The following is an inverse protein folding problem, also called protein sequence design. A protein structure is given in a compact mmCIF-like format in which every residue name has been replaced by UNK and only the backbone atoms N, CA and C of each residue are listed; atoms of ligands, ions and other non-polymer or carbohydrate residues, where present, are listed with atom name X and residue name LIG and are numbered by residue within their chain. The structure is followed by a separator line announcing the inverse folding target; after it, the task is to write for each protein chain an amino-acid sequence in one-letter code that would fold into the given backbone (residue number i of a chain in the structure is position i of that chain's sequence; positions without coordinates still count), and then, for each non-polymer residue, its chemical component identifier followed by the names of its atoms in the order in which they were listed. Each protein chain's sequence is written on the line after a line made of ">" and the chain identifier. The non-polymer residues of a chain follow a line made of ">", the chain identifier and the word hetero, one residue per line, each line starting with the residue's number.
data_IF_529349290388
#
_entry.id   IF_529349290388
#
_cell.length_a   1.000
_cell.length_b   1.000
_cell.length_c   1.000
_cell.angle_alpha   90.00
_cell.angle_beta   90.00
_cell.angle_gamma   90.00
#
_symmetry.space_group_name_H-M   'P 1'
#
loop_
_entity.id
_entity.type
_entity.pdbx_description
1 polymer ?
#
# COMPACT_ATOMS: atom_id res chain seq x y z
N UNK A 1 -77.99 -34.76 9.57
CA UNK A 1 -77.20 -35.73 8.68
C UNK A 1 -77.51 -36.06 7.75
N UNK A 2 -76.76 -35.44 6.77
CA UNK A 2 -76.60 -36.45 5.35
C UNK A 2 -75.71 -35.94 4.01
N UNK A 3 -74.03 -36.30 4.58
CA UNK A 3 -73.10 -35.78 3.40
C UNK A 3 -74.03 -35.94 2.08
N UNK A 4 -73.35 -35.00 1.41
CA UNK A 4 -73.47 -34.99 -0.08
C UNK A 4 -71.70 -34.88 -0.41
N UNK A 5 -71.78 -35.80 -1.31
CA UNK A 5 -70.51 -36.61 -2.07
C UNK A 5 -69.49 -35.43 -2.95
N UNK A 6 -68.32 -34.94 -2.97
CA UNK A 6 -67.86 -34.53 -4.28
C UNK A 6 -67.47 -35.57 -5.01
N UNK A 7 -68.22 -34.78 -6.39
CA UNK A 7 -67.79 -34.76 -7.53
C UNK A 7 -66.15 -34.55 -7.97
N UNK A 8 -65.65 -35.55 -8.24
CA UNK A 8 -63.79 -35.11 -8.52
C UNK A 8 -63.95 -34.84 -10.30
N UNK A 9 -64.06 -33.76 -10.53
CA UNK A 9 -63.21 -33.58 -11.97
C UNK A 9 -61.88 -34.22 -12.22
N UNK A 10 -62.13 -35.33 -12.84
CA UNK A 10 -60.82 -36.13 -13.11
C UNK A 10 -60.61 -35.14 -14.89
N UNK A 11 -60.48 -34.53 -15.01
CA UNK A 11 -59.86 -33.70 -16.29
C UNK A 11 -58.16 -34.36 -16.45
N UNK A 12 -57.49 -34.93 -17.61
CA UNK A 12 -56.01 -35.19 -17.62
C UNK A 12 -55.44 -34.09 -17.37
N UNK A 13 -54.59 -33.40 -16.22
CA UNK A 13 -53.98 -32.57 -16.55
C UNK A 13 -52.43 -32.76 -17.69
N UNK A 14 -52.91 -31.79 -18.62
CA UNK A 14 -52.03 -31.77 -19.62
C UNK A 14 -50.20 -31.51 -18.89
N UNK A 15 -49.57 -32.21 -19.28
CA UNK A 15 -48.41 -32.15 -18.28
C UNK A 15 -47.63 -30.45 -18.93
N UNK A 16 -47.47 -29.95 -17.72
CA UNK A 16 -47.05 -28.59 -18.00
C UNK A 16 -45.66 -28.38 -18.96
N UNK A 17 -45.95 -27.74 -19.99
CA UNK A 17 -44.78 -27.44 -21.08
C UNK A 17 -44.02 -26.16 -20.07
N UNK A 18 -42.57 -27.13 -20.10
CA UNK A 18 -41.76 -25.96 -19.89
C UNK A 18 -41.86 -24.86 -20.73
N UNK A 19 -41.45 -23.52 -19.50
CA UNK A 19 -41.67 -22.39 -20.61
C UNK A 19 -40.28 -21.77 -20.45
N UNK A 20 -39.68 -22.31 -21.48
CA UNK A 20 -38.45 -21.61 -22.23
C UNK A 20 -38.83 -20.16 -22.52
N UNK A 21 -37.57 -19.33 -22.55
CA UNK A 21 -37.20 -18.54 -23.95
C UNK A 21 -35.94 -18.04 -23.96
N UNK A 22 -35.53 -17.37 -24.75
CA UNK A 22 -33.82 -16.92 -25.21
C UNK A 22 -34.25 -15.28 -25.02
N UNK A 23 -33.13 -15.16 -23.89
CA UNK A 23 -33.25 -13.67 -23.67
C UNK A 23 -31.53 -13.21 -24.42
N UNK A 24 -31.80 -11.98 -25.42
CA UNK A 24 -30.33 -11.27 -26.01
C UNK A 24 -30.28 -10.38 -24.84
N UNK A 25 -28.82 -10.58 -24.13
CA UNK A 25 -28.33 -9.37 -23.31
C UNK A 25 -26.90 -8.81 -24.59
N UNK A 26 -27.19 -7.70 -25.30
CA UNK A 26 -26.02 -6.99 -26.21
C UNK A 26 -25.66 -8.20 -27.44
N UNK A 27 -24.57 -9.18 -26.42
CA UNK A 27 -23.54 -9.92 -27.77
C UNK A 27 -23.72 -11.79 -26.98
N UNK A 28 -24.69 -11.35 -26.52
CA UNK A 28 -24.88 -13.27 -25.39
C UNK A 28 -26.35 -13.01 -25.89
N UNK A 29 -26.64 -14.72 -25.98
CA UNK A 29 -27.86 -15.26 -26.01
C UNK A 29 -27.74 -16.06 -24.89
N UNK A 30 -28.89 -16.22 -24.11
CA UNK A 30 -29.06 -17.04 -22.63
C UNK A 30 -30.46 -17.81 -22.97
N UNK A 31 -30.63 -19.36 -23.02
CA UNK A 31 -32.08 -19.64 -23.22
C UNK A 31 -32.33 -20.02 -21.41
N UNK A 32 -33.50 -19.35 -21.14
CA UNK A 32 -33.88 -19.51 -20.04
C UNK A 32 -34.81 -20.87 -19.85
N UNK A 33 -34.87 -21.78 -18.87
CA UNK A 33 -36.16 -22.81 -18.44
C UNK A 33 -36.37 -22.92 -17.11
N UNK A 34 -37.56 -22.87 -16.66
CA UNK A 34 -38.44 -23.35 -15.46
C UNK A 34 -38.68 -24.26 -15.56
N UNK A 35 -38.15 -25.07 -14.52
CA UNK A 35 -38.35 -26.71 -14.49
C UNK A 35 -39.24 -26.42 -13.03
N UNK A 36 -40.25 -27.60 -13.38
CA UNK A 36 -41.14 -27.84 -12.84
C UNK A 36 -41.29 -27.43 -11.18
N UNK A 37 -39.91 -28.37 -10.36
CA UNK A 37 -39.35 -27.39 -9.12
C UNK A 37 -39.56 -26.56 -8.71
N UNK A 38 -39.63 -25.25 -9.63
CA UNK A 38 -39.34 -24.17 -9.31
C UNK A 38 -37.71 -23.34 -9.93
N UNK A 39 -36.80 -24.36 -9.97
CA UNK A 39 -35.09 -23.83 -10.62
C UNK A 39 -35.53 -22.92 -11.75
N UNK A 40 -34.70 -22.31 -11.89
CA UNK A 40 -34.54 -21.56 -13.39
C UNK A 40 -33.35 -22.16 -14.05
N UNK A 41 -32.91 -23.11 -14.92
CA UNK A 41 -31.83 -23.77 -15.41
C UNK A 41 -31.51 -21.84 -16.53
N UNK A 42 -30.47 -22.02 -17.06
CA UNK A 42 -30.29 -21.26 -17.92
C UNK A 42 -28.77 -21.88 -18.38
N UNK A 43 -29.02 -21.59 -19.57
CA UNK A 43 -28.00 -22.45 -20.54
C UNK A 43 -27.64 -21.27 -21.76
N UNK A 44 -26.33 -21.24 -21.85
CA UNK A 44 -25.61 -19.95 -22.57
C UNK A 44 -25.61 -20.69 -24.36
N UNK A 45 -26.74 -19.91 -24.94
CA UNK A 45 -26.73 -20.34 -26.37
C UNK A 45 -25.63 -20.11 -27.84
N UNK A 46 -25.45 -18.99 -27.73
CA UNK A 46 -24.54 -18.16 -28.32
C UNK A 46 -24.19 -17.04 -27.70
N UNK A 47 -22.67 -17.14 -28.47
CA UNK A 47 -21.72 -15.54 -27.88
C UNK A 47 -21.22 -15.28 -28.68
N UNK A 48 -21.64 -14.48 -29.56
CA UNK A 48 -21.20 -13.48 -30.47
C UNK A 48 -20.27 -12.72 -30.39
N UNK A 49 -20.12 -11.98 -28.86
CA UNK A 49 -18.82 -11.48 -28.46
C UNK A 49 -17.17 -11.60 -29.18
N UNK A 50 -16.01 -10.45 -30.05
CA UNK A 50 -15.14 -11.01 -30.29
C UNK A 50 -14.25 -12.17 -29.48
N UNK A 51 -13.53 -13.05 -30.28
CA UNK A 51 -12.87 -13.90 -28.90
C UNK A 51 -11.97 -13.28 -27.87
N UNK A 52 -11.33 -12.29 -28.53
CA UNK A 52 -10.24 -10.80 -27.71
C UNK A 52 -10.82 -10.50 -26.75
N UNK A 53 -12.37 -10.27 -26.64
CA UNK A 53 -13.34 -9.76 -25.36
C UNK A 53 -13.53 -10.96 -24.88
N UNK A 54 -14.19 -11.86 -25.05
CA UNK A 54 -14.39 -12.92 -24.23
C UNK A 54 -12.94 -13.22 -23.34
N UNK A 55 -11.63 -13.23 -24.07
CA UNK A 55 -10.50 -13.93 -23.60
C UNK A 55 -10.25 -12.55 -22.27
N UNK A 56 -10.96 -11.73 -22.84
CA UNK A 56 -10.57 -10.22 -21.64
C UNK A 56 -11.48 -9.98 -20.39
N UNK A 57 -12.57 -10.28 -20.69
CA UNK A 57 -13.32 -10.42 -19.51
C UNK A 57 -13.30 -11.83 -18.82
N UNK A 58 -13.13 -13.16 -19.55
CA UNK A 58 -12.76 -14.00 -18.45
C UNK A 58 -11.36 -13.79 -17.78
N UNK A 59 -10.63 -12.90 -18.47
CA UNK A 59 -9.40 -12.39 -17.66
C UNK A 59 -9.92 -11.64 -16.26
N UNK A 60 -10.17 -10.42 -16.65
CA UNK A 60 -11.19 -9.58 -15.82
C UNK A 60 -11.81 -10.39 -13.96
N UNK A 61 -12.76 -11.37 -14.93
CA UNK A 61 -13.53 -12.25 -14.04
C UNK A 61 -12.72 -12.58 -12.84
N UNK A 62 -11.35 -13.42 -13.76
CA UNK A 62 -10.94 -14.57 -13.32
C UNK A 62 -9.91 -13.70 -12.16
N UNK A 63 -9.23 -12.63 -12.50
CA UNK A 63 -7.93 -11.80 -11.70
C UNK A 63 -8.36 -10.52 -11.48
N UNK A 64 -9.24 -9.80 -11.32
CA UNK A 64 -10.11 -8.76 -10.50
C UNK A 64 -11.34 -9.15 -9.37
N UNK A 65 -11.21 -7.98 -8.88
CA UNK A 65 -12.27 -8.22 -7.65
C UNK A 65 -13.66 -8.46 -7.84
N UNK A 66 -14.55 -9.20 -7.45
CA UNK A 66 -15.64 -8.75 -8.00
C UNK A 66 -16.55 -7.65 -7.61
N UNK A 67 -17.21 -7.46 -8.76
CA UNK A 67 -18.00 -5.99 -9.05
C UNK A 67 -17.03 -4.89 -9.50
N UNK A 68 -15.65 -5.39 -10.03
CA UNK A 68 -14.90 -4.36 -10.44
C UNK A 68 -15.55 -3.85 -11.82
N UNK A 69 -15.31 -2.80 -11.76
CA UNK A 69 -14.38 -1.68 -11.71
C UNK A 69 -15.28 -1.04 -10.16
N UNK A 70 -15.90 -0.77 -10.01
CA UNK A 70 -16.89 -0.22 -8.95
C UNK A 70 -17.06 -0.68 -7.18
N UNK A 71 -16.22 -1.97 -7.06
CA UNK A 71 -15.77 -2.15 -6.05
C UNK A 71 -14.33 -1.92 -4.96
N UNK A 72 -13.63 -0.68 -5.76
CA UNK A 72 -12.59 -0.46 -5.39
C UNK A 72 -12.31 0.68 -5.56
N UNK A 73 -11.24 1.29 -5.00
CA UNK A 73 -10.73 2.71 -5.37
C UNK A 73 -10.04 2.96 -6.55
N UNK A 74 -9.97 4.64 -6.68
CA UNK A 74 -9.68 4.75 -7.83
C UNK A 74 -8.07 4.34 -7.95
N UNK A 75 -6.94 4.12 -8.94
CA UNK A 75 -5.48 3.79 -9.48
C UNK A 75 -5.67 2.21 -9.56
N UNK A 76 -6.72 1.39 -8.92
CA UNK A 76 -6.39 0.02 -9.11
C UNK A 76 -5.76 -0.79 -10.30
N UNK A 77 -6.15 -0.46 -11.40
CA UNK A 77 -5.39 -0.91 -12.44
C UNK A 77 -4.55 -0.74 -12.66
N UNK A 78 -4.06 0.76 -12.79
CA UNK A 78 -2.56 1.07 -12.69
C UNK A 78 -1.76 0.65 -11.87
N UNK A 79 -2.01 -0.06 -10.56
CA UNK A 79 -1.46 -0.40 -9.41
C UNK A 79 -1.02 -1.84 -9.89
N UNK A 80 -2.20 -2.55 -10.47
CA UNK A 80 -2.27 -4.12 -10.96
C UNK A 80 -1.40 -4.66 -11.94
N UNK A 81 -1.40 -3.41 -12.84
CA UNK A 81 -0.60 -3.47 -13.93
C UNK A 81 1.08 -3.33 -13.86
N UNK A 82 1.28 -2.12 -13.10
CA UNK A 82 3.16 -2.10 -12.88
C UNK A 82 3.46 -3.25 -11.67
N UNK A 83 2.47 -3.79 -10.29
CA UNK A 83 2.99 -5.19 -10.05
C UNK A 83 3.02 -6.05 -10.72
N UNK A 84 1.78 -6.59 -11.55
CA UNK A 84 2.49 -7.59 -12.84
C UNK A 84 3.94 -7.28 -13.37
N UNK A 85 3.89 -6.51 -13.62
CA UNK A 85 5.48 -6.06 -14.08
C UNK A 85 6.65 -5.99 -13.28
N UNK A 86 6.10 -5.64 -12.04
CA UNK A 86 7.44 -5.57 -10.75
C UNK A 86 7.77 -7.38 -10.80
N UNK A 87 6.45 -7.75 -10.78
CA UNK A 87 6.51 -9.66 -9.96
C UNK A 87 7.32 -10.10 -11.45
N UNK A 88 7.05 -9.81 -12.50
CA UNK A 88 7.90 -10.35 -13.71
C UNK A 88 8.95 -10.09 -13.68
N UNK A 89 9.39 -8.58 -13.40
CA UNK A 89 10.64 -9.11 -13.12
C UNK A 89 11.79 -9.23 -12.48
N UNK A 90 11.39 -8.98 -11.24
CA UNK A 90 11.85 -9.46 -10.00
C UNK A 90 12.00 -11.24 -10.25
N UNK A 91 11.14 -11.87 -10.34
CA UNK A 91 11.49 -13.53 -10.89
C UNK A 91 11.83 -13.64 -11.71
N UNK A 92 12.63 -12.83 -12.98
CA UNK A 92 13.28 -13.18 -14.19
C UNK A 92 14.58 -13.00 -13.10
N UNK A 93 14.77 -11.83 -12.63
CA UNK A 93 16.37 -11.72 -11.55
C UNK A 93 16.68 -12.03 -10.66
N UNK A 94 15.42 -12.81 -10.42
CA UNK A 94 15.87 -14.17 -8.93
C UNK A 94 16.47 -15.23 -9.56
N UNK A 95 16.57 -15.91 -11.13
CA UNK A 95 16.63 -16.74 -11.38
C UNK A 95 17.84 -16.74 -11.76
N UNK A 96 18.74 -15.29 -12.15
CA UNK A 96 19.96 -15.02 -12.20
C UNK A 96 20.66 -15.02 -11.31
N UNK A 97 19.78 -14.95 -10.14
CA UNK A 97 20.24 -14.78 -8.27
C UNK A 97 20.81 -16.49 -8.06
N UNK A 98 19.73 -16.93 -8.52
CA UNK A 98 20.11 -18.39 -7.77
C UNK A 98 20.96 -19.34 -8.74
N UNK A 99 21.01 -18.98 -9.90
CA UNK A 99 22.20 -18.98 -11.10
C UNK A 99 23.65 -18.78 -10.32
N UNK A 100 23.40 -17.65 -10.16
CA UNK A 100 24.54 -16.95 -9.60
C UNK A 100 25.88 -17.84 -8.26
N UNK A 101 24.41 -18.00 -7.47
CA UNK A 101 24.88 -18.64 -6.00
C UNK A 101 24.97 -20.13 -6.28
N UNK A 102 24.76 -20.60 -7.15
CA UNK A 102 25.18 -22.19 -7.18
C UNK A 102 26.25 -22.12 -7.76
N UNK A 103 26.81 -21.37 -9.30
CA UNK A 103 28.07 -21.46 -9.58
C UNK A 103 29.46 -21.03 -8.48
N UNK A 104 28.88 -19.84 -7.40
CA UNK A 104 29.47 -19.51 -6.88
C UNK A 104 30.23 -20.42 -5.73
N UNK A 105 29.05 -20.98 -5.03
CA UNK A 105 29.32 -22.34 -4.27
C UNK A 105 29.77 -23.61 -5.04
N UNK A 106 29.62 -23.52 -6.10
CA UNK A 106 30.83 -24.46 -7.10
C UNK A 106 31.93 -24.30 -6.70
N UNK A 107 32.45 -23.27 -6.98
CA UNK A 107 33.82 -22.72 -7.54
C UNK A 107 34.89 -22.90 -6.22
N UNK A 108 34.09 -23.00 -5.04
CA UNK A 108 34.77 -23.30 -3.99
C UNK A 108 35.09 -24.55 -3.47
N UNK A 109 36.64 -24.67 -3.26
CA UNK A 109 37.15 -26.15 -3.08
C UNK A 109 37.46 -26.84 -1.66
N UNK A 110 35.73 -26.91 -1.09
CA UNK A 110 35.94 -26.92 0.49
C UNK A 110 34.95 -28.48 0.66
N UNK A 111 35.21 -28.79 0.73
CA UNK A 111 34.46 -30.66 1.26
C UNK A 111 32.86 -30.32 1.85
N UNK A 112 32.38 -31.26 1.53
CA UNK A 112 30.76 -30.94 1.35
C UNK A 112 30.16 -30.38 2.77
N UNK A 113 30.63 -30.68 3.92
CA UNK A 113 30.25 -30.18 5.34
C UNK A 113 30.13 -28.83 5.74
N UNK A 114 31.23 -27.90 4.81
CA UNK A 114 31.91 -26.57 5.08
C UNK A 114 30.79 -25.92 4.15
N UNK A 115 30.65 -26.29 2.97
CA UNK A 115 29.68 -25.84 2.16
C UNK A 115 28.50 -25.76 2.47
N UNK A 116 28.02 -26.88 3.76
CA UNK A 116 26.58 -27.15 3.93
C UNK A 116 26.29 -25.66 5.05
N UNK A 117 27.62 -25.89 6.38
CA UNK A 117 27.89 -24.99 6.89
C UNK A 117 27.44 -23.43 6.66
N UNK A 118 28.32 -23.03 5.46
CA UNK A 118 28.15 -22.05 4.94
C UNK A 118 27.05 -21.16 4.07
N UNK A 119 26.13 -22.28 4.19
CA UNK A 119 25.14 -22.16 2.83
C UNK A 119 23.63 -22.18 4.54
N UNK A 120 24.26 -22.79 5.27
CA UNK A 120 23.21 -22.24 6.74
C UNK A 120 23.24 -20.87 7.17
N UNK A 121 24.53 -21.04 7.20
CA UNK A 121 25.20 -19.42 7.93
C UNK A 121 24.33 -18.22 6.97
N UNK A 122 24.71 -18.21 5.73
CA UNK A 122 24.03 -17.47 5.03
C UNK A 122 22.55 -17.34 4.77
N UNK A 123 22.01 -18.46 4.75
CA UNK A 123 20.51 -18.45 5.14
C UNK A 123 19.94 -17.85 6.18
N UNK A 124 20.95 -18.19 7.70
CA UNK A 124 20.61 -17.75 8.82
C UNK A 124 20.43 -15.86 8.81
N UNK A 125 21.34 -15.53 8.02
CA UNK A 125 21.61 -14.13 7.83
C UNK A 125 20.08 -13.11 7.64
N UNK A 126 19.19 -14.14 6.87
CA UNK A 126 17.95 -13.74 6.66
C UNK A 126 17.15 -13.44 7.71
N UNK A 127 17.31 -14.54 8.55
CA UNK A 127 16.27 -14.49 10.03
C UNK A 127 17.21 -13.15 10.73
N UNK A 128 18.40 -12.65 10.88
CA UNK A 128 18.96 -11.70 11.68
C UNK A 128 18.20 -10.40 10.90
N UNK A 129 18.02 -10.62 9.78
CA UNK A 129 17.51 -9.37 9.05
C UNK A 129 16.30 -9.14 9.34
N UNK A 130 15.20 -10.12 9.13
CA UNK A 130 13.95 -10.02 9.49
C UNK A 130 13.61 -9.87 11.05
N UNK A 131 14.90 -9.77 12.16
CA UNK A 131 14.50 -9.53 13.63
C UNK A 131 14.44 -7.70 13.52
N UNK A 132 15.71 -7.58 13.06
CA UNK A 132 15.81 -5.78 12.90
C UNK A 132 15.04 -5.32 12.36
N UNK A 133 13.77 -5.78 11.08
CA UNK A 133 13.17 -5.12 10.92
C UNK A 133 11.81 -4.86 11.44
N UNK A 134 11.38 -5.63 11.95
CA UNK A 134 10.26 -5.93 13.05
C UNK A 134 10.27 -4.51 13.74
N UNK A 135 11.19 -3.96 14.29
CA UNK A 135 11.64 -2.92 15.33
C UNK A 135 11.10 -1.80 14.51
N UNK A 136 10.74 -1.70 13.13
CA UNK A 136 10.75 -0.60 12.71
C UNK A 136 8.58 -0.38 11.97
N UNK A 137 7.95 -1.59 13.01
CA UNK A 137 7.00 -1.68 11.80
C UNK A 137 5.80 -0.35 12.33
N UNK A 138 6.21 0.53 13.11
CA UNK A 138 5.43 1.93 13.46
C UNK A 138 5.66 2.83 12.30
N UNK A 139 7.09 2.87 11.88
CA UNK A 139 7.53 3.41 10.27
C UNK A 139 6.96 3.04 9.25
N UNK A 140 6.54 1.90 9.43
CA UNK A 140 6.12 1.23 8.09
C UNK A 140 4.46 1.16 7.92
N UNK A 141 3.74 1.49 9.08
CA UNK A 141 2.32 1.69 9.59
C UNK A 141 2.43 3.44 8.26
N UNK A 142 2.96 4.22 9.78
CA UNK A 142 3.14 6.00 8.48
C UNK A 142 3.51 5.94 7.50
N UNK A 143 4.62 5.44 6.78
CA UNK A 143 5.18 5.68 5.36
C UNK A 143 4.54 4.68 4.54
N UNK A 144 3.74 3.88 3.92
CA UNK A 144 3.61 2.31 3.73
C UNK A 144 4.45 2.29 2.60
N UNK A 145 4.06 2.91 1.68
CA UNK A 145 4.48 3.30 0.27
C UNK A 145 6.16 3.34 0.03
N UNK A 146 6.67 4.31 0.75
CA UNK A 146 7.66 5.02 0.94
C UNK A 146 8.34 3.38 1.28
N UNK A 147 8.31 2.41 2.59
CA UNK A 147 8.34 0.93 2.91
C UNK A 147 8.44 0.13 2.23
N UNK A 148 7.33 0.46 1.13
CA UNK A 148 7.05 -0.58 0.03
C UNK A 148 8.51 -0.78 -0.69
N UNK A 149 8.73 0.83 -1.65
CA UNK A 149 10.06 0.68 -2.31
C UNK A 149 11.27 0.30 -1.89
N UNK A 150 11.74 0.84 -0.76
CA UNK A 150 12.66 0.56 0.33
C UNK A 150 13.08 -1.00 0.36
N UNK A 151 11.53 -1.39 0.84
CA UNK A 151 11.82 -3.28 0.38
C UNK A 151 12.22 -4.36 -0.34
N UNK A 152 11.83 -3.54 -1.73
CA UNK A 152 12.21 -3.85 -3.20
C UNK A 152 13.72 -3.63 -3.40
N UNK A 153 13.78 -2.07 -3.01
CA UNK A 153 15.42 -1.61 -3.34
C UNK A 153 16.42 -2.81 -2.69
N UNK A 154 16.18 -2.94 -1.44
CA UNK A 154 16.67 -3.46 -0.52
C UNK A 154 16.55 -4.77 -1.14
N UNK A 155 15.79 -5.57 -1.56
CA UNK A 155 15.47 -6.60 -2.17
C UNK A 155 16.63 -6.78 -3.35
N UNK A 156 16.66 -6.15 -4.49
CA UNK A 156 17.26 -6.27 -5.52
C UNK A 156 18.35 -5.95 -5.39
N UNK A 157 19.18 -4.73 -4.26
CA UNK A 157 20.68 -4.82 -3.64
C UNK A 157 20.57 -6.56 -3.36
N UNK A 158 20.15 -7.12 -2.43
CA UNK A 158 20.65 -8.44 -1.65
C UNK A 158 20.66 -9.29 -3.12
N UNK A 159 19.85 -9.32 -3.84
CA UNK A 159 20.28 -10.30 -5.01
C UNK A 159 21.07 -9.56 -6.18
N UNK A 160 21.41 -8.63 -6.51
CA UNK A 160 22.67 -7.81 -6.99
C UNK A 160 23.62 -8.69 -6.06
N UNK A 161 23.86 -8.91 -4.99
CA UNK A 161 25.26 -9.30 -3.83
C UNK A 161 25.16 -10.60 -4.23
N UNK A 162 23.87 -11.60 -4.50
CA UNK A 162 24.09 -13.05 -5.05
C UNK A 162 24.49 -13.29 -6.31
N UNK A 163 24.26 -11.99 -7.51
CA UNK A 163 24.82 -12.25 -8.69
C UNK A 163 26.16 -11.97 -8.93
N UNK A 164 26.39 -10.78 -7.91
CA UNK A 164 28.19 -10.67 -8.12
C UNK A 164 28.88 -11.77 -7.14
N UNK A 165 27.97 -12.57 -6.73
CA UNK A 165 28.63 -13.31 -5.70
C UNK A 165 30.19 -14.26 -6.69
N UNK A 166 30.14 -14.70 -7.61
CA UNK A 166 30.92 -15.61 -8.18
C UNK A 166 32.52 -14.36 -8.42
N UNK A 167 32.31 -13.16 -8.13
CA UNK A 167 33.62 -12.71 -8.89
C UNK A 167 34.42 -13.02 -7.89
N UNK A 168 33.44 -13.10 -6.43
CA UNK A 168 34.72 -13.27 -5.07
C UNK A 168 34.26 -14.09 -4.61
N UNK A 169 34.54 -15.20 -4.81
CA UNK A 169 33.95 -16.60 -4.24
C UNK A 169 34.60 -16.88 -2.80
N UNK A 170 36.06 -16.23 -2.60
CA UNK A 170 36.61 -16.26 -1.44
C UNK A 170 35.77 -14.98 -0.04
N UNK A 171 35.32 -14.59 -0.63
CA UNK A 171 33.80 -13.60 0.58
C UNK A 171 32.42 -13.96 -0.16
N UNK A 172 32.23 -15.58 -0.51
CA UNK A 172 31.11 -15.65 -0.46
C UNK A 172 30.07 -15.85 0.59
N UNK A 173 30.41 -15.79 1.78
CA UNK A 173 29.55 -16.42 2.84
C UNK A 173 29.50 -14.33 3.36
N UNK A 174 29.81 -13.50 3.24
CA UNK A 174 29.90 -12.29 3.61
C UNK A 174 28.76 -11.61 2.29
N UNK A 175 29.34 -12.08 1.03
CA UNK A 175 28.59 -11.44 -0.19
C UNK A 175 27.22 -11.66 -0.11
N UNK A 176 27.16 -13.27 0.03
CA UNK A 176 26.04 -13.89 -0.22
C UNK A 176 25.17 -13.94 0.89
N UNK A 177 25.74 -13.32 2.45
CA UNK A 177 24.86 -13.66 3.91
C UNK A 177 24.87 -12.09 3.71
N UNK A 178 24.97 -10.84 3.50
CA UNK A 178 24.74 -9.74 3.48
C UNK A 178 23.53 -9.66 2.61
N UNK A 179 23.65 -10.04 1.53
CA UNK A 179 22.72 -10.13 0.18
C UNK A 179 21.40 -10.90 0.76
N UNK A 180 21.27 -11.79 1.50
CA UNK A 180 20.28 -12.50 2.18
C UNK A 180 19.78 -12.05 3.35
N UNK A 181 20.50 -11.22 4.21
CA UNK A 181 19.89 -10.01 5.34
C UNK A 181 19.34 -9.09 4.62
N UNK A 182 19.73 -8.82 3.74
CA UNK A 182 18.85 -7.46 2.84
C UNK A 182 17.81 -7.77 2.39
N UNK A 183 17.44 -8.84 2.12
CA UNK A 183 16.37 -9.79 1.63
C UNK A 183 15.11 -9.98 2.59
N UNK A 184 15.96 -10.54 3.90
CA UNK A 184 15.58 -10.64 5.06
C UNK A 184 15.00 -9.71 5.68
N UNK A 185 15.25 -8.05 5.71
CA UNK A 185 14.94 -6.96 5.83
C UNK A 185 13.24 -6.26 5.01
N UNK A 186 13.89 -6.80 3.39
CA UNK A 186 12.62 -6.78 2.49
C UNK A 186 11.37 -7.21 2.81
N UNK A 187 11.72 -8.81 2.62
CA UNK A 187 10.67 -9.40 3.33
C UNK A 187 9.52 -8.80 4.26
N UNK A 188 9.81 -8.58 5.43
CA UNK A 188 9.35 -7.76 6.62
C UNK A 188 8.66 -6.66 6.16
N UNK A 189 9.57 -6.25 5.77
CA UNK A 189 8.98 -4.51 4.87
C UNK A 189 8.00 -4.45 4.38
N UNK A 190 7.81 -5.45 2.79
CA UNK A 190 6.69 -5.83 2.20
C UNK A 190 5.77 -6.50 2.40
N UNK A 191 5.59 -7.22 3.32
CA UNK A 191 4.80 -7.85 4.23
C UNK A 191 3.67 -6.94 4.82
N UNK A 192 4.64 -6.18 5.74
CA UNK A 192 3.91 -5.26 6.75
C UNK A 192 2.93 -3.81 5.77
N UNK A 193 3.67 -3.32 4.82
CA UNK A 193 3.29 -2.80 4.17
C UNK A 193 2.01 -3.13 3.59
N UNK A 194 1.88 -4.57 3.22
CA UNK A 194 1.00 -4.94 2.40
C UNK A 194 -1.10 -4.59 2.86
N UNK A 195 -1.20 -5.17 3.90
CA UNK A 195 -2.44 -4.62 4.85
C UNK A 195 -2.84 -2.98 4.51
N UNK A 196 -2.36 -1.89 4.33
CA UNK A 196 -2.68 -0.58 4.42
C UNK A 196 -3.05 0.11 3.30
N UNK A 197 -2.22 -0.59 2.08
CA UNK A 197 -2.04 -0.68 0.47
C UNK A 197 -3.08 -1.35 0.24
N UNK A 198 -3.61 -2.26 0.49
CA UNK A 198 -4.89 -2.92 0.00
C UNK A 198 -6.15 -2.42 0.53
N UNK A 199 -6.32 -2.23 1.85
CA UNK A 199 -7.08 -1.54 2.72
C UNK A 199 -7.63 -0.23 1.86
N UNK A 200 -6.39 0.73 2.00
CA UNK A 200 -6.83 1.81 0.63
C UNK A 200 -7.65 1.87 -0.95
N UNK A 201 -7.62 0.94 -1.04
CA UNK A 201 -8.54 -0.04 -2.53
C UNK A 201 -10.03 -1.06 -2.45
N UNK A 202 -10.03 -1.13 -1.03
CA UNK A 202 -11.43 -1.48 -0.57
C UNK A 202 -12.20 -0.93 -0.32
N UNK A 203 -13.68 -1.28 -0.58
CA UNK A 203 -14.80 -0.16 -0.55
C UNK A 203 -15.96 -0.93 -0.26
N UNK A 204 -16.11 -2.30 -0.25
CA UNK A 204 -17.33 -2.38 0.07
C UNK A 204 -17.02 -3.57 0.76
N UNK A 205 -16.04 -3.27 1.75
CA UNK A 205 -15.11 -4.39 2.73
C UNK A 205 -15.02 -5.53 1.91
N UNK A 206 -14.88 -5.61 1.07
CA UNK A 206 -14.02 -6.62 -0.27
C UNK A 206 -11.92 -6.89 0.17
N UNK A 207 -11.93 -6.90 1.31
CA UNK A 207 -10.64 -6.71 1.57
C UNK A 207 -9.99 -8.19 0.84
N UNK A 208 -10.45 -8.99 1.32
CA UNK A 208 -9.90 -10.80 1.14
C UNK A 208 -9.91 -11.07 -0.48
N UNK A 209 -10.98 -10.77 -0.77
CA UNK A 209 -11.00 -11.12 -2.74
C UNK A 209 -9.84 -9.72 -2.95
N UNK A 210 -9.70 -8.58 -2.59
CA UNK A 210 -8.56 -7.72 -3.02
C UNK A 210 -7.08 -9.00 -3.05
N UNK A 211 -6.78 -9.32 -1.82
CA UNK A 211 -5.86 -9.47 -1.55
C UNK A 211 -5.41 -11.17 -2.11
N UNK A 212 -6.57 -11.97 -2.77
CA UNK A 212 -6.64 -13.41 -3.08
C UNK A 212 -6.31 -12.77 -5.40
N UNK A 213 -7.18 -12.08 -5.31
CA UNK A 213 -7.03 -11.63 -6.77
C UNK A 213 -5.62 -10.93 -7.05
N UNK A 214 -5.03 -9.67 -6.14
CA UNK A 214 -3.45 -9.41 -6.29
C UNK A 214 -2.42 -10.87 -6.17
N UNK A 215 -2.98 -11.66 -5.60
CA UNK A 215 -1.79 -12.86 -5.01
C UNK A 215 -1.76 -13.87 -6.47
N UNK A 216 -3.44 -13.51 -6.95
CA UNK A 216 -3.26 -14.74 -8.40
C UNK A 216 -2.78 -13.86 -9.30
N UNK A 217 -2.52 -12.17 -9.53
CA UNK A 217 -1.77 -11.77 -10.73
C UNK A 217 0.06 -11.57 -10.28
N UNK A 218 0.26 -11.13 -8.93
CA UNK A 218 1.03 -11.76 -8.52
C UNK A 218 2.09 -13.32 -9.02
N UNK A 219 1.24 -14.02 -8.83
CA UNK A 219 1.29 -15.46 -9.64
C UNK A 219 2.06 -16.18 -10.30
N UNK A 220 0.57 -15.56 -11.42
CA UNK A 220 1.10 -15.70 -12.95
C UNK A 220 1.90 -14.72 -13.08
N UNK A 221 2.65 -13.81 -13.07
CA UNK A 221 3.74 -13.03 -13.25
C UNK A 221 4.79 -13.21 -13.22
N UNK A 222 4.92 -13.89 -11.86
CA UNK A 222 6.07 -14.88 -11.29
C UNK A 222 6.14 -15.92 -12.16
N UNK A 223 5.39 -16.89 -12.28
CA UNK A 223 5.73 -17.73 -13.02
C UNK A 223 6.33 -17.65 -14.40
N UNK A 224 5.51 -16.43 -15.47
CA UNK A 224 6.23 -15.96 -16.69
C UNK A 224 7.63 -15.37 -16.73
N UNK A 225 8.10 -14.76 -15.53
CA UNK A 225 9.02 -14.23 -15.09
C UNK A 225 10.35 -15.31 -14.79
N UNK A 226 10.09 -16.31 -14.24
CA UNK A 226 10.97 -17.21 -14.04
C UNK A 226 11.23 -17.92 -15.58
N UNK A 227 9.99 -18.68 -16.09
CA UNK A 227 10.52 -18.65 -17.53
C UNK A 227 11.23 -18.21 -18.29
N UNK A 228 10.88 -16.78 -18.41
CA UNK A 228 11.92 -15.86 -18.69
C UNK A 228 13.22 -15.46 -18.46
N UNK A 229 13.25 -15.88 -16.46
CA UNK A 229 14.71 -16.06 -16.44
C UNK A 229 15.72 -17.20 -16.42
N UNK A 230 14.65 -18.03 -16.69
CA UNK A 230 15.39 -19.78 -17.25
C UNK A 230 16.15 -19.48 -18.72
N UNK A 231 15.25 -18.67 -19.42
CA UNK A 231 15.52 -18.27 -21.20
C UNK A 231 16.46 -17.58 -21.17
N UNK A 232 16.69 -16.47 -20.25
CA UNK A 232 17.74 -15.72 -20.13
C UNK A 232 19.14 -16.03 -19.27
N UNK A 233 18.94 -16.70 -19.03
CA UNK A 233 19.71 -17.92 -17.89
C UNK A 233 20.88 -18.47 -18.82
N UNK A 234 20.29 -19.11 -19.72
CA UNK A 234 20.74 -20.04 -20.68
C UNK A 234 21.10 -19.87 -22.11
N UNK A 235 20.63 -18.40 -22.20
CA UNK A 235 21.48 -17.78 -23.66
C UNK A 235 22.35 -16.53 -22.70
N UNK A 236 21.96 -14.91 -22.87
CA UNK A 236 22.53 -14.45 -22.54
C UNK A 236 23.35 -14.16 -21.70
N UNK A 237 22.53 -14.67 -20.63
CA UNK A 237 22.99 -14.60 -18.85
C UNK A 237 23.85 -15.95 -18.32
N UNK A 238 24.35 -16.93 -19.89
CA UNK A 238 25.16 -17.91 -19.83
C UNK A 238 26.39 -17.42 -18.71
N UNK A 239 26.81 -15.79 -19.41
CA UNK A 239 28.08 -15.44 -19.04
C UNK A 239 28.02 -14.25 -18.06
N UNK A 240 28.93 -13.97 -17.08
CA UNK A 240 28.73 -13.31 -16.42
C UNK A 240 28.82 -11.96 -16.63
N UNK A 241 29.18 -11.10 -17.99
CA UNK A 241 29.76 -10.10 -18.62
C UNK A 241 27.62 -10.17 -18.98
N UNK A 242 27.11 -11.10 -19.42
CA UNK A 242 25.67 -10.91 -19.66
C UNK A 242 24.59 -10.58 -18.66
N UNK A 243 25.24 -11.33 -17.40
CA UNK A 243 24.17 -11.09 -16.17
C UNK A 243 24.53 -9.52 -15.37
N UNK A 244 25.77 -8.39 -15.63
CA UNK A 244 26.00 -7.74 -15.45
C UNK A 244 25.52 -6.73 -16.43
N UNK A 245 24.93 -7.02 -17.07
CA UNK A 245 24.53 -6.24 -17.84
C UNK A 245 22.56 -6.24 -17.64
N UNK A 246 22.30 -7.50 -17.95
CA UNK A 246 20.70 -8.00 -18.03
C UNK A 246 20.36 -7.82 -16.62
N UNK A 247 20.72 -8.36 -15.40
CA UNK A 247 20.58 -7.64 -13.43
C UNK A 247 20.21 -6.57 -13.71
N UNK A 248 20.69 -5.63 -13.63
CA UNK A 248 20.79 -4.35 -13.45
C UNK A 248 19.05 -3.79 -13.89
N UNK A 249 19.62 -3.60 -15.32
CA UNK A 249 18.17 -3.57 -16.46
C UNK A 249 16.58 -4.19 -15.80
N UNK A 250 17.35 -5.30 -15.03
CA UNK A 250 15.83 -6.20 -14.60
C UNK A 250 15.36 -4.97 -13.65
N UNK A 251 16.19 -5.08 -12.96
CA UNK A 251 16.58 -4.39 -11.47
C UNK A 251 15.82 -2.80 -11.74
N UNK A 252 16.04 -2.06 -13.14
CA UNK A 252 15.50 -0.61 -12.87
C UNK A 252 13.95 -0.42 -13.06
N UNK A 253 13.73 -1.52 -14.06
CA UNK A 253 12.39 -1.76 -14.76
C UNK A 253 12.01 -2.39 -13.43
N UNK A 254 12.11 -3.42 -12.02
CA UNK A 254 11.99 -3.40 -11.28
C UNK A 254 11.18 -2.83 -10.20
N UNK A 255 12.22 -1.80 -9.72
CA UNK A 255 12.04 -0.57 -8.95
C UNK A 255 11.32 0.53 -9.41
N UNK A 256 11.24 0.90 -10.82
CA UNK A 256 10.00 1.53 -11.77
C UNK A 256 8.95 1.20 -11.20
N UNK A 257 8.79 -0.14 -11.58
CA UNK A 257 7.44 -0.61 -11.58
C UNK A 257 6.75 -0.50 -10.16
N UNK A 258 7.36 -0.57 -8.76
CA UNK A 258 7.32 -0.54 -7.86
C UNK A 258 6.75 1.01 -7.36
N UNK A 259 8.09 1.72 -7.86
CA UNK A 259 7.58 3.39 -7.88
C UNK A 259 6.11 4.01 -8.62
N UNK A 260 5.99 3.45 -9.96
CA UNK A 260 4.41 3.46 -10.43
C UNK A 260 3.67 2.57 -10.07
N UNK A 261 3.67 1.40 -9.00
CA UNK A 261 2.33 0.86 -8.32
C UNK A 261 2.56 1.41 -7.55
N UNK A 262 3.36 1.89 -6.20
CA UNK A 262 3.01 2.96 -5.03
C UNK A 262 2.23 4.01 -4.95
N UNK A 263 2.71 5.00 -6.51
CA UNK A 263 2.11 6.08 -6.80
C UNK A 263 0.70 5.88 -7.06
N UNK A 264 0.24 4.83 -7.76
CA UNK A 264 -1.66 4.63 -7.81
C UNK A 264 -1.93 4.23 -6.37
N UNK A 265 -1.39 4.23 -5.58
CA UNK A 265 -2.71 3.61 -4.52
C UNK A 265 -3.03 5.05 -3.62
N UNK A 266 -4.10 4.90 -3.27
CA UNK A 266 -4.81 5.96 -2.97
C UNK A 266 -4.74 5.44 -1.09
N UNK A 267 -3.81 5.71 -0.72
CA UNK A 267 -3.69 5.44 0.70
C UNK A 267 -4.06 6.71 1.54
N UNK A 268 -5.40 6.55 2.18
CA UNK A 268 -6.30 7.20 3.23
C UNK A 268 -6.40 7.32 4.24
N UNK A 269 -5.35 6.55 5.09
CA UNK A 269 -4.85 7.22 6.51
C UNK A 269 -4.08 8.56 6.83
N UNK A 270 -3.92 9.24 7.77
CA UNK A 270 -3.16 10.56 8.62
C UNK A 270 -1.98 9.93 8.81
N UNK A 271 -0.56 10.53 7.81
CA UNK A 271 0.88 10.65 8.22
C UNK A 271 1.05 12.12 8.11
N UNK A 272 2.46 12.79 8.91
CA UNK A 272 2.62 14.01 9.13
C UNK A 272 2.60 14.28 7.49
N UNK A 273 3.03 14.18 6.51
CA UNK A 273 3.14 14.28 5.21
C UNK A 273 2.07 14.49 4.50
N UNK A 274 1.15 13.52 4.55
CA UNK A 274 -0.55 13.84 4.07
C UNK A 274 -1.19 14.66 4.52
N UNK A 275 -1.13 14.96 5.92
CA UNK A 275 -2.06 15.47 6.95
C UNK A 275 -0.94 17.17 6.02
N UNK A 276 0.07 17.18 6.74
CA UNK A 276 0.78 18.79 6.07
C UNK A 276 0.39 19.05 4.68
N UNK A 277 0.27 18.41 3.72
CA UNK A 277 -0.35 18.76 1.93
C UNK A 277 -1.96 18.95 2.56
N UNK A 278 -2.70 18.16 3.33
CA UNK A 278 -4.27 18.54 3.08
C UNK A 278 -4.29 20.12 4.00
N UNK A 279 -3.68 20.09 4.75
CA UNK A 279 -3.68 21.59 5.57
C UNK A 279 -3.35 22.79 4.62
N UNK A 280 -2.50 22.54 4.15
CA UNK A 280 -1.89 23.52 2.98
C UNK A 280 -2.84 23.82 2.25
N UNK A 281 -3.11 22.20 1.10
CA UNK A 281 -4.20 23.07 0.49
C UNK A 281 -5.66 23.87 0.90
N UNK A 282 -5.97 23.09 2.34
CA UNK A 282 -7.00 23.76 3.04
C UNK A 282 -6.94 25.41 3.14
N UNK A 283 -5.54 25.80 3.77
CA UNK A 283 -5.64 27.24 4.29
C UNK A 283 -5.36 27.87 3.03
N UNK A 284 -5.13 27.51 1.82
CA UNK A 284 -4.34 28.23 0.67
C UNK A 284 -5.39 28.49 -0.18
N UNK A 285 -6.22 27.32 -0.26
CA UNK A 285 -7.57 27.44 -1.20
C UNK A 285 -8.81 27.26 -0.36
N UNK A 286 -9.08 26.96 0.45
CA UNK A 286 -10.24 26.62 1.02
C UNK A 286 -11.06 25.13 0.77
N UNK A 287 -10.15 24.32 0.13
CA UNK A 287 -10.73 23.24 -0.59
C UNK A 287 -9.90 21.91 -0.28
N UNK A 288 -9.98 20.95 0.01
CA UNK A 288 -9.30 19.34 0.30
C UNK A 288 -9.90 18.49 -0.78
N UNK A 289 -8.27 18.04 -1.15
CA UNK A 289 -7.86 17.05 -1.79
C UNK A 289 -8.11 15.58 -1.37
N UNK A 290 -8.74 14.95 -2.04
CA UNK A 290 -9.26 13.26 -1.67
C UNK A 290 -7.86 12.58 -1.82
N UNK A 291 -7.72 11.40 -1.29
CA UNK A 291 -6.67 10.54 -1.05
C UNK A 291 -6.34 10.34 -3.00
N UNK A 292 -7.23 9.71 -3.56
CA UNK A 292 -6.99 9.70 -4.88
C UNK A 292 -6.45 10.64 -5.93
N UNK A 293 -6.77 12.16 -5.14
CA UNK A 293 -5.77 13.09 -6.06
C UNK A 293 -4.89 13.19 -5.20
N UNK A 294 -4.40 13.59 -4.13
CA UNK A 294 -3.28 13.87 -3.68
C UNK A 294 -2.11 12.71 -3.38
N UNK A 295 -2.51 11.21 -3.88
CA UNK A 295 -1.22 10.37 -3.56
C UNK A 295 -0.44 10.94 -4.82
N UNK A 296 -0.54 11.35 -6.51
CA UNK A 296 0.84 11.45 -6.85
C UNK A 296 1.34 12.87 -6.61
N UNK A 297 1.12 13.39 -5.84
CA UNK A 297 1.70 14.66 -4.97
C UNK A 297 2.55 14.17 -3.94
N UNK A 298 2.88 13.06 -3.15
CA UNK A 298 3.45 12.58 -1.92
C UNK A 298 4.81 12.85 -2.79
N UNK A 299 6.01 12.87 -1.75
CA UNK A 299 7.53 12.59 -2.07
C UNK A 299 7.32 11.43 -1.28
N UNK A 300 7.75 10.10 -2.82
CA UNK A 300 7.72 8.22 -1.80
C UNK A 300 9.57 8.39 -1.54
N UNK A 301 10.29 9.25 -1.77
CA UNK A 301 11.83 9.14 -1.72
C UNK A 301 11.87 9.80 -0.56
N UNK A 302 11.40 11.27 -0.12
CA UNK A 302 12.21 12.32 1.22
C UNK A 302 10.89 12.58 1.77
N UNK A 303 10.02 11.78 2.65
CA UNK A 303 8.87 12.37 2.84
C UNK A 303 9.07 13.07 4.57
N UNK A 304 10.63 13.67 4.31
CA UNK A 304 10.74 14.58 5.73
C UNK A 304 10.60 16.31 5.26
N UNK A 305 10.01 16.38 4.03
CA UNK A 305 10.19 17.73 3.56
C UNK A 305 8.80 18.92 4.11
N UNK A 306 9.62 19.13 5.58
CA UNK A 306 8.42 20.19 5.91
C UNK A 306 7.84 21.45 4.98
N UNK A 307 6.44 21.24 5.06
CA UNK A 307 6.13 21.79 4.00
C UNK A 307 5.23 23.30 4.84
N UNK A 308 6.03 24.40 4.26
CA UNK A 308 5.82 26.25 4.77
C UNK A 308 4.61 26.49 5.23
N UNK A 309 3.30 25.96 4.31
CA UNK A 309 2.03 26.58 3.79
C UNK A 309 1.06 25.52 5.46
N UNK A 310 1.74 24.62 5.57
CA UNK A 310 1.54 23.55 7.02
C UNK A 310 2.06 24.17 7.90
N UNK A 311 2.71 25.08 8.37
CA UNK A 311 3.16 25.85 9.52
C UNK A 311 4.57 25.06 10.01
N UNK A 312 5.57 24.35 9.16
CA UNK A 312 6.41 23.65 9.28
C UNK A 312 6.77 22.49 9.90
N UNK A 313 5.73 21.89 10.40
CA UNK A 313 5.25 20.90 11.46
C UNK A 313 5.83 19.51 11.30
N UNK A 314 6.60 19.73 12.26
CA UNK A 314 7.53 18.16 12.91
C UNK A 314 6.72 17.17 13.93
N UNK A 315 6.61 16.19 14.10
CA UNK A 315 6.28 15.33 14.85
C UNK A 315 6.89 14.27 15.40
N UNK A 316 6.89 13.93 16.34
CA UNK A 316 7.05 12.91 17.10
C UNK A 316 9.13 12.79 17.47
N UNK A 317 9.00 13.68 18.67
CA UNK A 317 9.88 14.57 19.35
C UNK A 317 9.73 14.33 20.37
N UNK A 318 10.56 13.85 21.73
CA UNK A 318 10.34 13.66 22.86
C UNK A 318 9.91 14.84 23.61
N UNK A 319 8.91 14.81 24.53
CA UNK A 319 8.52 16.05 25.09
C UNK A 319 9.59 16.56 25.98
N UNK A 320 10.40 16.00 27.01
CA UNK A 320 11.79 16.63 27.43
C UNK A 320 12.47 17.52 26.18
N UNK A 321 12.84 17.11 25.07
CA UNK A 321 13.49 17.56 23.83
C UNK A 321 13.11 19.10 23.65
N UNK A 322 11.90 19.01 23.68
CA UNK A 322 11.02 20.18 22.79
C UNK A 322 10.41 21.38 24.35
N UNK A 323 9.95 20.72 25.05
CA UNK A 323 8.91 21.53 25.82
C UNK A 323 9.87 22.15 27.56
N UNK A 324 9.74 23.27 27.92
CA UNK A 324 10.38 23.68 29.06
C UNK A 324 9.66 23.15 30.14
N UNK A 325 9.34 22.98 31.66
CA UNK A 325 7.97 22.99 32.07
C UNK A 325 7.35 24.19 32.61
N UNK A 326 8.03 25.43 32.36
CA UNK A 326 7.37 26.78 32.20
C UNK A 326 6.04 27.09 31.23
N UNK A 327 6.77 26.16 30.34
CA UNK A 327 5.83 26.64 28.74
C UNK A 327 4.79 25.25 29.11
N UNK A 328 4.69 24.38 29.47
CA UNK A 328 4.07 23.42 29.80
C UNK A 328 2.94 23.35 30.66
N UNK A 329 3.20 24.70 31.23
CA UNK A 329 2.18 25.28 32.13
C UNK A 329 0.97 26.01 31.40
N UNK A 330 2.17 26.98 30.90
CA UNK A 330 1.35 27.64 29.64
C UNK A 330 0.38 27.62 28.63
N UNK A 331 0.68 26.27 28.50
CA UNK A 331 0.03 25.46 27.00
C UNK A 331 -1.31 24.80 27.41
N UNK A 332 -1.56 24.21 28.76
CA UNK A 332 -2.56 23.67 29.79
C UNK A 332 -3.90 24.98 29.80
N UNK A 333 -3.01 26.46 30.12
CA UNK A 333 -4.03 27.31 29.99
C UNK A 333 -4.55 28.04 28.87
N UNK A 334 -3.30 27.55 27.72
CA UNK A 334 -4.37 27.85 26.49
C UNK A 334 -5.01 26.68 25.59
N UNK A 335 -4.81 26.36 25.96
CA UNK A 335 -5.18 25.27 25.36
C UNK A 335 -5.56 23.86 26.33
N UNK A 336 -6.83 23.93 27.02
CA UNK A 336 -6.92 23.29 28.50
C UNK A 336 -7.75 21.72 27.74
N UNK A 337 -8.07 21.59 26.20
CA UNK A 337 -9.35 20.79 26.09
C UNK A 337 -8.37 19.78 24.60
N UNK A 338 -7.27 20.08 24.42
CA UNK A 338 -6.41 19.65 23.48
C UNK A 338 -5.56 18.76 23.82
N UNK A 339 -5.52 17.72 22.87
CA UNK A 339 -4.35 16.14 23.12
C UNK A 339 -3.21 16.82 22.58
N UNK A 340 -2.58 17.75 21.94
CA UNK A 340 -1.67 18.26 21.20
C UNK A 340 -0.45 19.65 21.83
N UNK A 341 0.79 19.48 21.96
CA UNK A 341 1.09 20.68 22.60
C UNK A 341 2.11 21.27 20.81
N UNK A 342 2.05 22.70 21.04
CA UNK A 342 2.62 23.19 19.32
C UNK A 342 3.87 24.25 20.22
N UNK A 343 5.41 23.77 20.28
CA UNK A 343 6.32 24.40 20.44
C UNK A 343 7.19 25.00 19.32
N UNK A 344 6.41 26.60 18.93
CA UNK A 344 7.00 27.11 17.94
C UNK A 344 8.72 27.56 18.28
N UNK A 345 9.52 27.12 17.29
CA UNK A 345 11.23 27.03 17.44
C UNK A 345 11.12 28.21 15.80
N UNK A 346 12.41 28.86 15.68
CA UNK A 346 12.53 29.46 14.57
C UNK A 346 12.73 28.89 12.99
N UNK A 347 13.13 27.74 13.20
CA UNK A 347 13.18 26.99 11.68
C UNK A 347 12.03 26.05 11.86
N UNK A 348 11.19 25.53 12.46
CA UNK A 348 9.93 24.80 12.64
C UNK A 348 8.98 24.73 13.90
N UNK A 349 7.94 24.75 13.69
CA UNK A 349 7.09 23.92 14.74
C UNK A 349 7.03 22.31 15.46
N UNK A 350 7.30 22.41 16.60
CA UNK A 350 7.54 20.33 17.01
C UNK A 350 6.28 20.60 17.75
N UNK A 351 5.29 19.59 16.74
CA UNK A 351 4.01 19.33 17.63
C UNK A 351 4.27 17.78 18.23
N UNK A 352 3.81 17.77 19.89
CA UNK A 352 3.60 16.28 20.35
C UNK A 352 2.30 15.87 20.92
N UNK A 353 2.44 14.87 20.70
CA UNK A 353 0.77 14.15 20.77
C UNK A 353 0.54 13.34 22.19
N UNK A 354 -0.55 13.43 22.69
CA UNK A 354 -0.91 12.48 23.74
C UNK A 354 -0.92 11.54 23.53
N UNK A 355 -0.99 9.90 24.14
CA UNK A 355 -1.10 8.97 24.00
C UNK A 355 -2.24 8.53 23.48
N UNK A 356 -3.32 9.37 24.12
CA UNK A 356 -4.57 8.80 23.37
C UNK A 356 -5.29 9.77 22.35
N UNK A 357 -4.10 10.87 21.72
CA UNK A 357 -4.61 11.56 20.54
C UNK A 357 -5.39 11.00 19.51
N UNK A 358 -6.15 11.49 18.94
CA UNK A 358 -6.61 10.69 17.23
C UNK A 358 -5.90 11.47 16.10
N UNK A 359 -6.88 11.32 15.21
CA UNK A 359 -6.01 11.90 13.98
C UNK A 359 -7.22 13.71 13.55
N UNK A 360 -7.82 13.76 14.78
CA UNK A 360 -8.80 15.00 14.63
C UNK A 360 -7.82 15.63 15.58
N UNK A 361 -7.08 15.58 16.59
CA UNK A 361 -6.67 16.49 17.54
C UNK A 361 -5.08 16.56 16.71
N UNK A 362 -4.69 15.48 16.09
CA UNK A 362 -2.99 16.09 15.20
C UNK A 362 -3.71 17.08 13.95
N UNK A 363 -4.38 16.75 13.31
CA UNK A 363 -5.61 17.86 12.40
C UNK A 363 -5.70 18.97 13.54
N UNK A 364 -6.35 19.43 14.35
CA UNK A 364 -6.76 20.31 15.10
C UNK A 364 -5.30 21.48 15.45
N UNK A 365 -4.18 20.38 16.13
CA UNK A 365 -2.62 21.21 15.91
C UNK A 365 -2.05 21.78 14.75
N UNK A 366 -2.39 20.83 13.67
CA UNK A 366 -1.94 21.17 12.60
C UNK A 366 -2.36 22.64 11.62
N UNK A 367 -3.39 22.57 11.94
CA UNK A 367 -4.17 24.20 11.66
C UNK A 367 -4.14 25.33 12.66
N UNK A 368 -3.31 25.19 13.74
CA UNK A 368 -3.28 26.20 14.59
C UNK A 368 -1.77 26.27 14.11
N UNK A 369 -1.00 25.62 14.06
CA UNK A 369 0.31 25.53 13.53
C UNK A 369 0.84 26.51 12.40
N UNK A 370 -0.60 25.92 11.30
CA UNK A 370 -0.38 26.68 9.70
C UNK A 370 -1.24 28.00 9.96
N UNK A 371 -1.89 28.19 10.82
CA UNK A 371 -2.98 29.46 11.02
C UNK A 371 -1.72 30.35 11.37
N UNK A 372 -1.59 30.06 12.42
CA UNK A 372 -0.10 31.06 13.19
C UNK A 372 0.82 31.24 12.30
N UNK A 373 1.05 30.76 11.33
CA UNK A 373 2.76 30.56 10.42
C UNK A 373 1.82 31.63 9.15
N UNK A 374 0.79 31.87 9.07
CA UNK A 374 0.03 32.35 7.86
C UNK A 374 -0.24 33.74 8.69
N UNK A 375 -0.59 34.43 9.86
CA UNK A 375 -0.79 35.13 10.38
C UNK A 375 0.89 35.98 11.05
N UNK A 376 1.60 35.44 11.16
CA UNK A 376 3.51 35.48 10.99
C UNK A 376 3.63 36.12 10.07
N UNK A 377 3.49 35.85 8.66
CA UNK A 377 3.80 36.48 7.35
C UNK A 377 3.16 37.23 7.25
N UNK A 378 1.63 37.75 7.54
CA UNK A 378 1.01 38.91 7.34
C UNK A 378 1.41 40.17 8.42
N UNK A 379 2.05 39.89 9.84
CA UNK A 379 2.40 41.36 10.80
C UNK A 379 3.57 40.75 10.94
N UNK A 380 4.45 41.83 10.41
CA UNK A 380 5.77 41.56 10.81
C UNK A 380 5.98 41.91 12.30
N UNK A 381 5.42 41.93 13.48
CA UNK A 381 5.59 41.93 15.02
C UNK A 381 5.19 40.55 15.40
N UNK A 382 5.62 40.04 16.22
CA UNK A 382 5.01 38.68 17.16
C UNK A 382 4.23 38.99 18.40
N UNK A 383 3.13 38.90 17.86
CA UNK A 383 2.15 39.32 19.30
C UNK A 383 2.19 38.27 19.45
N UNK A 384 2.09 38.41 20.73
CA UNK A 384 1.92 37.49 22.06
C UNK A 384 0.46 36.15 22.16
N UNK A 385 -0.39 37.45 20.87
CA UNK A 385 -1.78 36.91 20.68
C UNK A 385 -2.20 35.73 19.53
N UNK A 386 -1.25 35.77 18.52
CA UNK A 386 -1.06 35.12 17.24
C UNK A 386 -1.66 33.67 17.56
N UNK A 387 -1.08 32.88 18.81
CA UNK A 387 -1.76 31.42 18.96
C UNK A 387 -2.59 31.58 19.21
N UNK A 388 -3.21 32.09 19.90
CA UNK A 388 -4.74 32.99 20.42
C UNK A 388 -5.93 32.50 19.50
N UNK A 389 -5.64 33.65 18.48
CA UNK A 389 -6.00 34.14 17.15
C UNK A 389 -5.85 32.68 16.79
N UNK A 390 -4.64 32.24 16.00
CA UNK A 390 -4.82 30.92 15.43
C UNK A 390 -5.78 30.07 15.44
N UNK A 391 -5.43 29.49 17.33
CA UNK A 391 -6.82 28.71 17.68
C UNK A 391 -8.34 29.22 17.49
N UNK A 392 -8.53 30.02 18.01
CA UNK A 392 -9.62 30.94 17.65
C UNK A 392 -10.49 30.46 16.04
N UNK A 393 -9.57 30.62 15.04
CA UNK A 393 -9.75 30.12 13.76
C UNK A 393 -10.13 29.17 13.56
N UNK A 394 -9.15 28.06 13.93
CA UNK A 394 -9.18 26.72 14.13
C UNK A 394 -10.47 26.17 14.55
N UNK A 395 -11.12 26.37 15.83
CA UNK A 395 -12.37 26.16 16.28
C UNK A 395 -13.47 26.58 15.41
N UNK A 396 -13.89 27.88 14.71
CA UNK A 396 -14.35 27.98 13.83
C UNK A 396 -14.38 27.62 12.43
N UNK A 397 -13.55 26.89 12.22
CA UNK A 397 -13.44 26.23 10.80
C UNK A 397 -13.06 24.43 10.96
N UNK A 398 -12.81 24.17 12.18
CA UNK A 398 -12.71 22.53 12.05
C UNK A 398 -13.80 21.70 11.51
N UNK A 399 -15.11 22.41 12.41
CA UNK A 399 -16.22 21.42 11.95
C UNK A 399 -16.53 21.12 10.52
N UNK A 400 -16.88 22.38 9.92
CA UNK A 400 -16.82 21.88 8.28
C UNK A 400 -15.35 21.58 7.50
N UNK A 401 -13.98 21.52 8.09
CA UNK A 401 -13.40 20.85 7.51
C UNK A 401 -13.19 19.76 7.86
N UNK A 402 -13.38 19.03 8.74
CA UNK A 402 -13.36 17.09 9.60
C UNK A 402 -14.57 16.56 8.77
N UNK A 403 -15.57 17.83 8.11
CA UNK A 403 -16.59 16.66 7.81
C UNK A 403 -16.83 16.77 5.88
N UNK A 404 -15.85 17.29 5.23
CA UNK A 404 -15.64 17.78 4.36
C UNK A 404 -14.30 16.52 4.06
N UNK A 405 -13.23 16.40 4.88
CA UNK A 405 -12.68 15.22 5.27
C UNK A 405 -12.58 13.93 5.10
N UNK A 406 -13.28 13.97 5.92
CA UNK A 406 -14.26 12.29 6.03
C UNK A 406 -15.24 12.18 4.70
N UNK A 407 -16.13 13.00 4.26
CA UNK A 407 -16.65 12.89 2.96
C UNK A 407 -15.93 12.66 1.61
N UNK A 408 -14.20 13.37 1.63
CA UNK A 408 -13.49 12.72 0.69
C UNK A 408 -12.77 11.59 0.76
N UNK A 409 -13.14 10.97 2.07
CA UNK A 409 -12.97 9.42 2.27
C UNK A 409 -11.47 8.97 3.06
N UNK A 410 -11.14 10.13 4.10
CA UNK A 410 -10.18 10.28 4.86
C UNK A 410 -9.82 9.45 6.27
N UNK A 411 -9.53 8.60 6.59
CA UNK A 411 -9.64 8.43 8.14
C UNK A 411 -9.12 9.16 9.19
N UNK A 412 -9.93 9.60 9.50
CA UNK A 412 -9.51 11.17 11.08
C UNK A 412 -9.11 10.36 12.10
N UNK A 413 -9.77 9.09 12.73
CA UNK A 413 -9.69 8.37 13.84
C UNK A 413 -8.55 7.98 14.77
N UNK A 414 -7.16 7.96 13.45
CA UNK A 414 -5.90 7.80 13.51
C UNK A 414 -4.95 8.31 12.76
N UNK A 415 -4.35 8.69 13.79
CA UNK A 415 -2.77 9.49 13.28
C UNK A 415 -1.63 8.81 13.32
N UNK A 416 -1.05 8.27 12.33
CA UNK A 416 0.44 7.71 12.43
C UNK A 416 1.89 8.32 12.14
N UNK A 417 2.11 8.28 13.29
CA UNK A 417 3.22 9.15 13.67
C UNK A 417 4.44 8.92 13.22
N UNK A 418 4.52 7.37 13.31
CA UNK A 418 5.80 6.65 12.80
C UNK A 418 6.81 6.43 13.85
N UNK A 419 6.43 7.21 14.86
CA UNK A 419 7.83 7.35 15.58
C UNK A 419 7.19 6.80 17.17
N UNK A 420 6.19 6.67 17.76
CA UNK A 420 5.90 6.62 18.73
C UNK A 420 5.84 7.20 19.84
N UNK A 421 6.54 8.49 20.03
CA UNK A 421 7.15 9.37 21.00
C UNK A 421 5.84 10.28 21.23
N UNK A 422 4.65 9.83 21.77
CA UNK A 422 3.50 10.36 23.00
C UNK A 422 3.74 10.31 23.63
N UNK A 423 3.23 11.53 24.63
CA UNK A 423 3.22 11.85 26.68
C UNK A 423 1.95 11.25 26.85
N UNK A 424 2.06 11.40 27.87
CA UNK A 424 1.06 11.15 28.86
C UNK A 424 1.24 11.65 30.39
N UNK A 425 0.50 12.28 31.26
CA UNK A 425 0.35 12.41 32.24
C UNK A 425 0.24 11.83 33.44
#
# INVERSE_FOLDING_TARGET
>A
MKMQRKEKDDRPQLPEQPISWVEISNSVSCQYQFQPDGKLLVKMVDDSRPAAQRMAESFLNKFFPSGYPYSVNEGYMRYTQFRALQHFTSAALSVLSTQSLLFAAGLRPTPAQATAVSWILRDGMQHVGKLICSNLGARMDSEPKRWRILADVLYDFGTGLEVMSPLCPHLFLEVAGLGNFAKGMAVVAARATRLPIYSSFAKEGNLSDLFAKGEAISTLFNVLGLGTGIHLASTICSSMQGKLVVAPLLSIIHIYSVCEEMRAAPVNTLNPQRTAMIVADFVKTGKISSPADLRYREDLLFPGRLIEDAGKVKVGRSLHEVVRPSKLQQFKETFPEEKFLLNHGSRWTDMILEQNATGEDALRGWLVAAYASNMERLVHEPSANILQEAYYKMNCTFSPFLAELQAKGWHTDQFLDGTGNRFAF
#
